data_IF_896005642542
#
_entry.id   IF_896005642542
#
_cell.length_a   1.000
_cell.length_b   1.000
_cell.length_c   1.000
_cell.angle_alpha   90.00
_cell.angle_beta   90.00
_cell.angle_gamma   90.00
#
_symmetry.space_group_name_H-M   'P 1'
#
loop_
_entity.id
_entity.type
_entity.pdbx_description
1 polymer ?
#
# COMPACT_ATOMS: atom_id res chain seq x y z
N UNK A 1 -4.22 -20.01 -2.56
CA UNK A 1 -2.95 -20.04 -2.38
C UNK A 1 -2.72 -18.62 -1.93
N UNK A 2 -1.86 -18.37 -0.69
CA UNK A 2 -1.35 -17.44 0.00
C UNK A 2 -0.45 -16.27 -0.70
N UNK A 3 -0.36 -15.04 -0.32
CA UNK A 3 0.16 -13.79 -0.69
C UNK A 3 1.72 -13.94 -0.89
N UNK A 4 1.73 -14.99 -0.09
CA UNK A 4 3.50 -15.31 -0.16
C UNK A 4 3.69 -16.40 -1.13
N UNK A 5 3.18 -17.58 -1.50
CA UNK A 5 3.06 -18.35 -2.31
C UNK A 5 3.53 -18.02 -3.58
N UNK A 6 1.97 -16.81 -3.85
CA UNK A 6 1.98 -16.07 -5.01
C UNK A 6 2.77 -15.15 -5.25
N UNK A 7 3.78 -14.57 -4.52
CA UNK A 7 5.29 -13.74 -4.89
C UNK A 7 6.02 -15.11 -5.01
N UNK A 8 6.42 -16.28 -4.39
CA UNK A 8 7.40 -17.29 -4.46
C UNK A 8 7.01 -17.73 -5.80
N UNK A 9 5.91 -18.43 -6.34
CA UNK A 9 5.63 -18.52 -7.54
C UNK A 9 6.03 -17.75 -9.07
N UNK A 10 5.20 -15.87 -8.83
CA UNK A 10 5.52 -15.16 -9.65
C UNK A 10 7.49 -14.93 -10.00
N UNK A 11 8.32 -15.16 -8.62
CA UNK A 11 9.58 -15.42 -8.65
C UNK A 11 10.56 -16.43 -9.77
N UNK A 12 9.60 -17.50 -9.53
CA UNK A 12 10.50 -18.57 -9.93
C UNK A 12 10.05 -18.36 -11.95
N UNK A 13 9.15 -17.81 -12.06
CA UNK A 13 8.29 -17.79 -13.67
C UNK A 13 9.13 -16.90 -14.12
N UNK A 14 10.20 -15.66 -12.73
CA UNK A 14 10.72 -14.48 -13.80
C UNK A 14 12.04 -14.68 -13.66
N UNK A 15 12.34 -15.90 -12.85
CA UNK A 15 13.89 -16.55 -13.37
C UNK A 15 13.80 -17.41 -14.84
N UNK A 16 12.55 -17.79 -15.05
CA UNK A 16 12.87 -18.81 -16.06
C UNK A 16 12.67 -17.86 -17.27
N UNK A 17 11.03 -16.64 -17.38
CA UNK A 17 11.61 -15.53 -18.25
C UNK A 17 12.47 -14.52 -18.28
N UNK A 18 13.81 -14.61 -17.65
CA UNK A 18 15.33 -14.05 -17.05
C UNK A 18 14.73 -11.93 -17.13
N UNK A 19 13.92 -11.79 -16.67
CA UNK A 19 13.29 -10.89 -16.40
C UNK A 19 13.86 -10.09 -15.37
N UNK A 20 15.27 -9.31 -15.58
CA UNK A 20 15.81 -8.13 -14.33
C UNK A 20 15.25 -7.73 -13.75
N UNK A 21 14.28 -6.77 -13.87
CA UNK A 21 13.34 -5.62 -13.39
C UNK A 21 12.89 -6.63 -12.05
N UNK A 22 11.79 -7.70 -12.67
CA UNK A 22 10.80 -8.67 -11.76
C UNK A 22 11.57 -9.50 -10.53
N UNK A 23 13.06 -10.00 -11.30
CA UNK A 23 13.97 -10.91 -10.28
C UNK A 23 14.24 -9.96 -9.17
N UNK A 24 15.14 -8.82 -9.64
CA UNK A 24 15.10 -7.98 -8.58
C UNK A 24 14.04 -7.48 -7.91
N UNK A 25 13.02 -7.07 -7.86
CA UNK A 25 11.92 -6.51 -7.41
C UNK A 25 10.99 -7.50 -6.45
N UNK A 26 11.25 -8.82 -6.81
CA UNK A 26 10.77 -9.75 -6.00
C UNK A 26 11.93 -10.33 -4.80
N UNK A 27 12.96 -10.04 -5.68
CA UNK A 27 13.71 -10.33 -4.29
C UNK A 27 13.86 -9.51 -2.99
N UNK A 28 13.72 -8.48 -3.05
CA UNK A 28 13.59 -7.24 -2.57
C UNK A 28 12.64 -7.71 -1.48
N UNK A 29 11.11 -8.34 -2.43
CA UNK A 29 9.87 -8.51 -1.09
C UNK A 29 10.40 -9.43 -0.61
N UNK A 30 10.82 -11.02 -0.80
CA UNK A 30 10.95 -11.97 -0.09
C UNK A 30 12.28 -11.69 0.95
N UNK A 31 13.22 -11.11 0.15
CA UNK A 31 13.99 -10.44 1.52
C UNK A 31 13.03 -9.92 2.66
N UNK A 32 12.24 -8.59 2.26
CA UNK A 32 11.75 -8.14 3.49
C UNK A 32 10.23 -9.47 4.15
N UNK A 33 10.16 -9.94 3.39
CA UNK A 33 9.23 -10.70 4.00
C UNK A 33 9.94 -11.90 5.19
N UNK A 34 11.28 -12.46 4.73
CA UNK A 34 11.97 -13.09 5.72
C UNK A 34 12.28 -11.67 6.90
N UNK A 35 12.94 -10.79 7.18
CA UNK A 35 12.87 -9.80 7.74
C UNK A 35 11.44 -10.29 8.66
N UNK A 36 10.42 -10.01 8.02
CA UNK A 36 9.16 -9.87 9.01
C UNK A 36 8.97 -11.55 9.82
N UNK A 37 9.25 -12.56 8.93
CA UNK A 37 9.63 -14.05 9.61
C UNK A 37 10.60 -13.67 10.83
N UNK A 38 11.40 -13.30 10.83
CA UNK A 38 12.43 -13.55 12.05
C UNK A 38 11.85 -12.58 13.03
N UNK A 39 11.00 -11.12 13.11
CA UNK A 39 10.65 -10.29 13.96
C UNK A 39 9.36 -11.23 14.08
N UNK A 40 8.81 -12.03 13.48
CA UNK A 40 7.08 -12.39 14.02
C UNK A 40 7.83 -13.98 15.08
N UNK A 41 9.15 -14.29 14.99
CA UNK A 41 9.39 -15.53 15.56
C UNK A 41 10.09 -15.15 16.96
N UNK A 42 10.62 -14.24 16.64
CA UNK A 42 11.37 -13.17 18.23
C UNK A 42 10.83 -12.77 18.89
N UNK A 43 9.78 -12.35 18.72
CA UNK A 43 8.82 -11.63 19.98
C UNK A 43 8.32 -12.85 20.73
N UNK A 44 7.52 -11.76 22.03
CA UNK A 44 6.97 -12.59 23.08
C UNK A 44 5.77 -13.85 22.63
N UNK A 45 4.90 -12.98 21.57
CA UNK A 45 4.19 -14.05 20.66
C UNK A 45 4.50 -14.37 19.61
N UNK A 46 5.09 -15.44 19.35
CA UNK A 46 5.21 -16.26 18.35
C UNK A 46 4.44 -16.39 17.13
N UNK A 47 4.07 -15.67 16.06
CA UNK A 47 3.53 -15.56 15.23
C UNK A 47 3.52 -16.11 13.61
N UNK A 48 2.75 -16.67 12.97
CA UNK A 48 3.21 -16.59 11.02
C UNK A 48 3.24 -15.16 10.71
N UNK A 49 4.37 -14.86 9.59
CA UNK A 49 3.64 -13.93 8.94
C UNK A 49 2.72 -14.08 8.02
N UNK A 50 1.15 -13.30 7.29
CA UNK A 50 0.32 -13.76 7.21
C UNK A 50 0.35 -12.48 6.09
N UNK A 51 -0.84 -12.97 5.44
CA UNK A 51 -1.04 -11.98 4.09
C UNK A 51 -1.41 -10.29 4.63
N UNK A 52 -1.72 -9.78 6.11
CA UNK A 52 -1.89 -8.48 6.45
C UNK A 52 -1.02 -8.16 6.60
N UNK A 53 0.18 -8.65 6.80
CA UNK A 53 1.61 -7.91 7.54
C UNK A 53 2.13 -8.58 6.21
N UNK A 54 2.19 -9.01 4.97
CA UNK A 54 2.77 -8.90 3.59
C UNK A 54 2.61 -7.46 2.98
N UNK A 55 1.03 -7.23 2.94
CA UNK A 55 0.24 -6.06 2.47
C UNK A 55 0.75 -4.73 3.04
N UNK A 56 0.83 -4.86 4.24
CA UNK A 56 1.94 -3.57 5.05
C UNK A 56 3.01 -3.72 4.64
N UNK A 57 3.74 -4.43 4.31
CA UNK A 57 5.17 -4.56 3.65
C UNK A 57 5.64 -3.74 2.46
N UNK A 58 4.54 -4.38 1.52
CA UNK A 58 3.98 -4.10 -0.05
C UNK A 58 3.45 -2.12 0.00
N UNK A 59 2.72 -2.03 1.02
CA UNK A 59 2.17 -0.53 1.10
C UNK A 59 3.43 0.12 1.36
N UNK A 60 3.90 0.26 2.34
CA UNK A 60 5.55 0.98 2.72
C UNK A 60 6.74 0.99 1.28
N UNK A 61 6.99 -0.02 0.93
CA UNK A 61 7.62 -0.42 -0.69
C UNK A 61 7.26 0.16 -1.88
N UNK A 62 5.40 0.14 -1.78
CA UNK A 62 5.33 1.32 -2.63
C UNK A 62 5.22 3.23 -2.70
N UNK A 63 5.59 2.90 -1.09
CA UNK A 63 5.44 4.65 -0.89
C UNK A 63 6.33 5.21 -0.93
N UNK A 64 7.86 4.06 -0.86
CA UNK A 64 9.56 4.63 -1.15
C UNK A 64 9.28 4.74 -2.36
N UNK A 65 8.76 3.88 -3.54
CA UNK A 65 8.67 4.05 -5.13
C UNK A 65 8.35 5.46 -5.92
N UNK A 66 7.45 5.99 -4.58
CA UNK A 66 6.66 6.84 -4.96
C UNK A 66 7.58 8.40 -5.31
N UNK A 67 7.93 8.19 -3.44
CA UNK A 67 8.88 9.46 -3.48
C UNK A 67 9.95 9.52 -4.11
N UNK A 68 10.75 8.21 -4.40
CA UNK A 68 11.50 8.25 -5.60
C UNK A 68 11.26 8.48 -6.69
N UNK A 69 9.99 8.00 -7.16
CA UNK A 69 9.96 8.87 -8.40
C UNK A 69 9.28 10.39 -8.77
N UNK A 70 8.92 10.85 -7.67
CA UNK A 70 8.70 12.31 -7.71
C UNK A 70 10.33 13.12 -7.67
N UNK A 71 11.24 12.24 -6.84
CA UNK A 71 12.50 13.05 -6.93
C UNK A 71 13.29 12.91 -7.97
N UNK A 72 13.19 11.74 -8.83
CA UNK A 72 13.35 11.74 -10.31
C UNK A 72 13.01 12.46 -11.18
N UNK A 73 12.02 12.26 -11.05
CA UNK A 73 11.20 13.82 -11.90
C UNK A 73 11.34 14.73 -12.05
N UNK A 74 11.80 15.73 -10.74
CA UNK A 74 12.12 17.15 -10.07
C UNK A 74 13.83 16.81 -11.20
N UNK A 75 14.34 15.99 -10.99
CA UNK A 75 15.64 15.79 -11.37
C UNK A 75 16.00 15.16 -13.10
N UNK A 76 15.36 15.46 -13.89
CA UNK A 76 15.06 14.65 -14.60
C UNK A 76 15.97 13.60 -15.79
N UNK A 77 15.78 12.53 -14.32
CA UNK A 77 16.78 11.18 -14.70
C UNK A 77 15.78 10.25 -14.72
N UNK A 78 15.29 10.28 -15.91
CA UNK A 78 14.14 9.38 -16.23
C UNK A 78 14.75 7.92 -16.68
N UNK A 79 15.72 7.60 -16.69
CA UNK A 79 16.67 6.02 -16.47
C UNK A 79 15.77 5.55 -15.05
N UNK A 80 16.29 6.22 -14.32
CA UNK A 80 16.04 6.18 -12.93
C UNK A 80 14.58 5.92 -11.99
N UNK A 81 13.83 6.96 -13.39
CA UNK A 81 12.60 6.87 -12.93
C UNK A 81 12.07 5.63 -13.61
N UNK A 82 12.70 5.27 -14.81
CA UNK A 82 11.53 4.17 -15.55
C UNK A 82 11.64 2.76 -14.62
N UNK A 83 13.12 2.75 -14.23
CA UNK A 83 13.13 1.41 -12.86
C UNK A 83 12.40 1.81 -11.46
N UNK A 84 11.89 2.60 -11.29
CA UNK A 84 11.33 3.02 -9.76
C UNK A 84 9.48 2.41 -10.30
N UNK A 85 9.23 3.37 -11.65
CA UNK A 85 7.83 2.85 -12.37
C UNK A 85 7.56 1.44 -12.37
N UNK A 86 8.28 0.86 -12.76
CA UNK A 86 8.34 -0.35 -13.65
C UNK A 86 8.11 -1.48 -12.03
N UNK A 87 9.02 -0.88 -11.22
CA UNK A 87 8.86 -1.80 -9.59
C UNK A 87 7.28 -1.34 -8.96
N UNK A 88 7.04 0.37 -8.72
CA UNK A 88 5.77 0.38 -8.73
C UNK A 88 4.56 -0.20 -9.04
N UNK A 89 4.86 -0.17 -10.69
CA UNK A 89 3.84 -1.29 -11.25
C UNK A 89 3.76 -2.53 -10.86
N UNK A 90 4.67 -3.46 -10.57
CA UNK A 90 4.48 -4.71 -10.22
C UNK A 90 3.95 -4.81 -8.75
N UNK A 91 4.55 -4.15 -7.88
CA UNK A 91 4.14 -4.00 -6.17
C UNK A 91 2.71 -3.86 -5.97
N UNK A 92 2.38 -2.69 -6.67
CA UNK A 92 1.22 -2.54 -6.88
C UNK A 92 0.04 -3.36 -7.31
N UNK A 93 0.65 -4.19 -8.10
CA UNK A 93 -0.48 -5.49 -9.03
C UNK A 93 -0.77 -6.53 -7.85
N UNK A 94 -0.03 -6.33 -7.04
CA UNK A 94 -0.47 -7.36 -5.47
C UNK A 94 -1.62 -6.91 -4.26
N UNK A 95 -1.88 -5.71 -4.58
CA UNK A 95 -3.15 -5.00 -3.79
C UNK A 95 -4.11 -4.46 -4.94
N UNK A 96 -5.37 -4.50 -4.03
CA UNK A 96 -6.11 -3.62 -4.39
C UNK A 96 -6.15 -2.19 -5.47
N UNK A 97 -6.74 -2.12 -6.35
CA UNK A 97 -6.67 -0.83 -6.74
C UNK A 97 -6.87 0.41 -5.98
N UNK A 98 -6.05 1.52 -5.76
CA UNK A 98 -6.11 2.58 -4.96
C UNK A 98 -7.10 3.45 -5.34
N UNK A 99 -7.52 3.94 -4.25
CA UNK A 99 -8.45 4.75 -5.15
C UNK A 99 -8.55 6.58 -5.51
N UNK A 100 -8.61 6.96 -6.21
CA UNK A 100 -7.78 8.20 -6.80
C UNK A 100 -8.52 9.61 -5.91
N UNK A 101 -8.53 10.57 -6.10
CA UNK A 101 -8.37 11.65 -5.36
C UNK A 101 -9.85 12.07 -4.91
N UNK A 102 -10.76 11.83 -6.31
CA UNK A 102 -12.01 12.21 -6.50
C UNK A 102 -12.72 10.54 -5.76
N UNK A 103 -12.50 9.94 -6.38
CA UNK A 103 -13.03 8.73 -5.45
C UNK A 103 -12.91 8.80 -4.26
N UNK A 104 -12.03 8.96 -3.50
CA UNK A 104 -11.52 9.02 -2.11
C UNK A 104 -12.72 10.24 -1.32
N UNK A 105 -12.67 11.28 -2.27
CA UNK A 105 -13.29 12.65 -1.58
C UNK A 105 -15.01 11.98 -1.52
N UNK A 106 -15.34 11.34 -2.67
CA UNK A 106 -16.61 10.77 -2.66
C UNK A 106 -17.21 9.70 -1.77
N UNK A 107 -16.22 9.24 -1.10
CA UNK A 107 -16.03 8.18 -0.34
C UNK A 107 -16.30 8.92 0.92
N UNK A 108 -15.39 9.80 1.52
CA UNK A 108 -15.60 10.44 2.49
C UNK A 108 -16.25 11.36 2.78
N UNK A 109 -17.02 11.94 1.31
CA UNK A 109 -18.64 13.00 2.21
C UNK A 109 -20.03 11.59 1.76
N UNK A 110 -20.07 10.89 1.38
CA UNK A 110 -20.83 9.39 1.66
C UNK A 110 -21.21 9.11 3.10
N UNK A 111 -19.67 8.82 3.53
CA UNK A 111 -19.59 8.04 4.77
C UNK A 111 -20.15 9.28 5.67
N UNK A 112 -19.54 10.09 5.88
CA UNK A 112 -20.02 11.44 6.40
C UNK A 112 -21.73 11.60 6.34
N UNK A 113 -22.45 11.73 5.19
CA UNK A 113 -23.83 11.88 5.20
C UNK A 113 -24.47 10.18 5.61
N UNK A 114 -23.70 9.43 5.35
CA UNK A 114 -24.34 7.75 5.91
C UNK A 114 -24.46 8.28 7.97
N UNK A 115 -23.58 8.68 8.33
CA UNK A 115 -23.21 8.54 9.55
C UNK A 115 -24.18 9.86 10.33
N UNK A 116 -24.00 10.68 9.76
CA UNK A 116 -24.84 12.10 10.36
C UNK A 116 -23.68 12.95 10.76
N UNK A 117 -22.45 12.93 10.51
CA UNK A 117 -21.40 13.47 11.01
C UNK A 117 -21.42 14.82 10.91
N UNK A 118 -20.80 15.47 11.94
CA UNK A 118 -21.41 17.81 11.90
C UNK A 118 -20.12 18.23 11.98
N UNK A 119 -19.15 17.52 12.57
CA UNK A 119 -18.31 18.11 13.59
C UNK A 119 -16.96 17.39 13.27
N UNK A 120 -15.44 17.71 13.26
CA UNK A 120 -14.62 17.35 13.85
C UNK A 120 -14.49 16.22 15.09
N UNK A 121 -15.76 16.28 16.05
CA UNK A 121 -15.21 14.96 16.72
C UNK A 121 -16.24 14.29 16.24
N UNK A 122 -17.04 13.89 15.19
CA UNK A 122 -16.81 12.66 14.63
C UNK A 122 -16.13 11.97 14.05
N UNK A 123 -14.80 12.75 13.69
CA UNK A 123 -13.89 12.22 12.73
C UNK A 123 -13.04 10.70 13.05
N UNK A 124 -13.64 10.34 14.24
CA UNK A 124 -13.33 8.91 14.69
C UNK A 124 -14.01 8.13 14.26
N UNK A 125 -15.02 8.00 13.91
CA UNK A 125 -16.17 7.66 13.84
C UNK A 125 -16.48 7.39 12.33
N UNK A 126 -16.26 8.45 11.90
CA UNK A 126 -15.78 8.58 9.87
C UNK A 126 -14.99 7.49 9.57
N UNK A 127 -13.49 7.90 10.37
CA UNK A 127 -12.40 7.20 10.01
C UNK A 127 -12.62 5.46 10.19
N UNK A 128 -13.36 5.39 11.29
CA UNK A 128 -13.18 3.76 11.87
C UNK A 128 -14.41 3.06 10.79
N UNK A 129 -15.54 3.54 10.43
CA UNK A 129 -16.24 3.58 9.62
C UNK A 129 -15.59 3.42 8.03
N UNK A 130 -14.51 4.17 7.58
CA UNK A 130 -13.80 4.22 6.15
C UNK A 130 -12.84 2.68 6.49
N UNK A 131 -12.15 2.49 7.43
CA UNK A 131 -11.41 1.32 8.11
C UNK A 131 -11.97 0.23 7.64
N UNK A 132 -13.22 -0.30 8.15
CA UNK A 132 -14.36 -1.26 8.05
C UNK A 132 -14.68 -1.44 6.41
N UNK A 133 -14.91 0.09 5.94
CA UNK A 133 -15.29 -0.35 4.41
C UNK A 133 -14.52 -0.62 3.61
N UNK A 134 -13.54 -0.08 3.56
CA UNK A 134 -11.89 0.45 2.62
C UNK A 134 -10.68 0.00 3.47
N UNK A 135 -10.42 -1.68 3.96
CA UNK A 135 -9.32 -1.57 4.43
C UNK A 135 -7.90 -1.67 3.39
N UNK A 136 -8.18 -1.87 2.60
CA UNK A 136 -6.94 -1.95 1.51
C UNK A 136 -7.19 -1.02 0.52
N UNK A 137 -7.98 -0.28 -0.11
CA UNK A 137 -7.80 0.39 -1.19
C UNK A 137 -8.13 1.94 -1.20
N UNK A 138 -8.07 2.30 0.25
CA UNK A 138 -8.49 3.80 0.71
C UNK A 138 -7.11 3.95 1.73
N UNK A 139 -6.17 5.06 0.67
CA UNK A 139 -5.01 5.57 1.03
C UNK A 139 -5.80 6.87 2.69
N UNK A 140 -5.54 6.15 3.95
CA UNK A 140 -6.02 6.56 4.63
C UNK A 140 -4.81 8.68 5.33
N UNK A 141 -3.77 8.37 4.55
CA UNK A 141 -3.20 9.67 4.58
C UNK A 141 -3.70 10.44 4.01
N UNK A 142 -4.17 10.60 3.12
CA UNK A 142 -5.19 11.35 1.96
C UNK A 142 -6.16 11.49 2.55
N UNK A 143 -7.06 10.58 3.49
CA UNK A 143 -8.54 10.67 3.82
C UNK A 143 -8.71 11.65 4.51
N UNK A 144 -7.98 11.51 5.70
CA UNK A 144 -7.35 11.93 7.35
C UNK A 144 -7.23 13.95 6.84
N UNK A 145 -6.69 13.97 6.35
CA UNK A 145 -6.92 16.13 6.15
C UNK A 145 -8.31 16.10 5.33
N UNK A 146 -9.28 15.44 4.39
CA UNK A 146 -9.94 15.51 3.59
C UNK A 146 -11.25 15.33 4.28
N UNK A 147 -11.05 14.57 5.67
CA UNK A 147 -12.35 14.46 6.34
C UNK A 147 -11.84 16.05 7.54
N UNK A 148 -11.37 16.37 7.84
CA UNK A 148 -10.67 17.25 8.68
C UNK A 148 -11.39 18.91 7.91
N UNK A 149 -10.68 19.00 6.54
CA UNK A 149 -11.68 19.68 5.25
C UNK A 149 -12.96 19.95 6.08
N UNK A 150 -13.67 18.65 5.37
CA UNK A 150 -14.88 18.57 5.14
C UNK A 150 -16.11 18.46 6.51
N UNK A 151 -15.46 18.04 7.59
CA UNK A 151 -16.14 18.28 8.91
C UNK A 151 -16.00 19.83 9.70
N UNK A 152 -14.69 20.38 9.32
CA UNK A 152 -14.40 21.90 9.89
C UNK A 152 -15.02 22.79 9.13
N UNK A 153 -16.54 22.75 8.97
CA UNK A 153 -17.39 23.98 8.49
C UNK A 153 -17.86 24.67 9.33
#
# INVERSE_FOLDING_TARGET
MTLKEKIETNYKNSLKSKNKVEISTYRLILSGIKDLDIINRSGADIKETDDEDIKKLLKKMIKQRTESIEIYKKNDRIDLLEVEQNEFDLLSSFLPQQLNDEETKKICVDTISKLGAASIKDMGKVMGELKKSHPDNLDFAKAGPLLKELLNK
#
